data_IF_263995729438
#
_entry.id   IF_263995729438
#
_cell.length_a   1.000
_cell.length_b   1.000
_cell.length_c   1.000
_cell.angle_alpha   90.00
_cell.angle_beta   90.00
_cell.angle_gamma   90.00
#
_symmetry.space_group_name_H-M   'P 1'
#
loop_
_entity.id
_entity.type
_entity.pdbx_description
1 polymer ?
#
# COMPACT_ATOMS: atom_id res chain seq x y z
N UNK A 1 -9.06 20.13 38.11
CA UNK A 1 -8.59 18.49 37.85
C UNK A 1 -8.13 18.57 36.87
N UNK A 2 -7.10 18.13 36.44
CA UNK A 2 -6.88 17.60 35.12
C UNK A 2 -6.21 15.85 35.51
N UNK A 3 -6.89 15.28 35.62
CA UNK A 3 -6.99 13.54 35.36
C UNK A 3 -6.39 13.36 33.80
N UNK A 4 -5.05 12.59 34.34
CA UNK A 4 -4.13 12.18 32.99
C UNK A 4 -4.77 10.97 32.42
N UNK A 5 -4.72 11.38 30.80
CA UNK A 5 -4.61 10.78 30.05
C UNK A 5 -4.18 9.02 30.17
N UNK A 6 -5.22 7.92 30.56
CA UNK A 6 -4.36 7.05 30.52
C UNK A 6 -4.27 6.15 29.22
N UNK A 7 -3.38 6.31 28.34
CA UNK A 7 -2.85 5.87 27.17
C UNK A 7 -3.40 4.02 27.18
N UNK A 8 -4.74 4.14 27.03
CA UNK A 8 -5.06 2.39 26.45
C UNK A 8 -3.47 1.90 25.73
N UNK A 9 -2.74 1.40 25.51
CA UNK A 9 -1.80 0.45 24.49
C UNK A 9 -2.66 -0.29 23.89
N UNK A 10 -2.08 -0.49 22.79
CA UNK A 10 -2.44 -1.68 21.51
C UNK A 10 -2.43 -2.81 22.61
N UNK A 11 -3.73 -3.96 22.35
CA UNK A 11 -3.68 -5.14 22.85
C UNK A 11 -2.94 -6.34 22.46
N UNK A 12 -2.07 -6.73 23.62
CA UNK A 12 -0.67 -7.68 22.74
C UNK A 12 -1.51 -8.93 21.76
N UNK A 13 -2.37 -9.11 21.57
CA UNK A 13 -2.96 -9.97 21.36
C UNK A 13 -3.17 -9.80 19.65
N UNK A 14 -3.37 -8.29 19.75
CA UNK A 14 -3.66 -7.09 17.97
C UNK A 14 -1.76 -7.13 17.69
N UNK A 15 -1.16 -7.25 18.56
CA UNK A 15 0.00 -6.83 17.68
C UNK A 15 0.71 -7.61 17.75
N UNK A 16 0.34 -9.33 18.38
CA UNK A 16 1.00 -10.86 17.61
C UNK A 16 0.35 -11.08 16.40
N UNK A 17 -1.23 -11.02 16.47
CA UNK A 17 -1.55 -10.94 15.02
C UNK A 17 -1.19 -10.20 13.89
N UNK A 18 -0.54 -8.45 13.62
CA UNK A 18 -0.17 -7.47 13.24
C UNK A 18 1.10 -7.77 12.63
N UNK A 19 1.99 -8.70 13.64
CA UNK A 19 3.50 -9.02 13.35
C UNK A 19 3.06 -10.51 12.32
N UNK A 20 2.24 -11.45 12.73
CA UNK A 20 1.69 -12.71 12.05
C UNK A 20 1.62 -12.23 10.71
N UNK A 21 0.60 -11.41 10.62
CA UNK A 21 0.06 -11.29 9.75
C UNK A 21 1.00 -10.46 8.41
N UNK A 22 2.32 -9.21 8.82
CA UNK A 22 3.08 -8.53 8.42
C UNK A 22 3.99 -10.12 7.78
N UNK A 23 4.66 -11.14 8.53
CA UNK A 23 5.56 -12.03 8.31
C UNK A 23 4.96 -12.88 7.15
N UNK A 24 3.42 -13.52 6.96
CA UNK A 24 2.71 -13.78 6.13
C UNK A 24 2.78 -13.13 4.57
N UNK A 25 2.41 -11.67 4.36
CA UNK A 25 2.89 -10.97 3.87
C UNK A 25 3.56 -11.09 3.02
N UNK A 26 5.11 -10.75 3.86
CA UNK A 26 6.15 -10.80 3.20
C UNK A 26 6.82 -12.31 2.68
N UNK A 27 6.94 -13.38 3.05
CA UNK A 27 6.77 -14.54 2.64
C UNK A 27 5.78 -14.66 1.56
N UNK A 28 4.81 -14.38 1.24
CA UNK A 28 3.81 -14.14 0.26
C UNK A 28 4.24 -13.23 -0.80
N UNK A 29 5.06 -12.26 -0.94
CA UNK A 29 5.35 -11.22 -1.58
C UNK A 29 6.77 -11.70 -2.37
N UNK A 30 7.33 -12.61 -1.78
CA UNK A 30 8.50 -13.32 -2.12
C UNK A 30 8.28 -14.80 -2.73
N UNK A 31 7.10 -14.69 -2.08
CA UNK A 31 6.56 -16.60 -3.10
C UNK A 31 6.12 -15.66 -4.35
N UNK A 32 5.56 -15.05 -4.93
CA UNK A 32 4.99 -14.29 -6.03
C UNK A 32 6.35 -14.29 -6.63
N UNK A 33 6.96 -13.12 -6.32
CA UNK A 33 8.37 -12.61 -6.82
C UNK A 33 8.98 -13.92 -7.83
N UNK A 34 9.17 -14.79 -6.58
CA UNK A 34 10.51 -15.88 -6.95
C UNK A 34 8.98 -16.87 -8.27
N UNK A 35 7.86 -17.63 -8.47
CA UNK A 35 6.79 -17.63 -8.98
C UNK A 35 7.16 -16.70 -10.55
N UNK A 36 7.28 -15.50 -10.47
CA UNK A 36 7.19 -14.33 -11.72
C UNK A 36 8.31 -14.69 -11.97
N UNK A 37 9.65 -14.00 -11.83
CA UNK A 37 11.07 -14.64 -12.12
C UNK A 37 11.18 -15.99 -12.78
N UNK A 38 10.31 -17.07 -12.41
CA UNK A 38 10.53 -18.39 -12.66
C UNK A 38 9.21 -18.47 -14.67
N UNK A 39 8.25 -17.56 -14.17
CA UNK A 39 7.26 -17.86 -15.29
C UNK A 39 7.36 -17.27 -16.42
N UNK A 40 8.20 -16.04 -15.71
CA UNK A 40 9.17 -14.99 -16.79
C UNK A 40 9.80 -14.51 -16.79
N UNK A 41 11.05 -15.23 -17.66
CA UNK A 41 12.45 -14.93 -16.92
C UNK A 41 13.14 -13.50 -17.80
N UNK A 42 12.87 -12.86 -17.18
CA UNK A 42 13.38 -11.14 -17.58
C UNK A 42 14.81 -10.95 -17.02
N UNK A 43 15.49 -10.34 -17.91
CA UNK A 43 16.36 -9.44 -16.66
C UNK A 43 16.34 -8.20 -16.14
N UNK A 44 14.88 -7.66 -16.01
CA UNK A 44 14.37 -6.70 -15.53
C UNK A 44 13.54 -7.49 -14.30
N UNK A 45 14.25 -7.12 -13.01
CA UNK A 45 13.55 -7.65 -11.02
C UNK A 45 11.76 -7.13 -11.25
N UNK A 46 11.64 -5.71 -12.34
CA UNK A 46 10.62 -4.77 -12.11
C UNK A 46 9.00 -5.92 -11.93
N UNK A 47 8.92 -6.81 -12.92
CA UNK A 47 7.94 -7.46 -13.08
C UNK A 47 7.52 -8.32 -12.13
N UNK A 48 8.08 -8.53 -11.00
CA UNK A 48 8.27 -10.27 -10.01
C UNK A 48 8.25 -9.01 -8.43
N UNK A 49 8.70 -7.97 -8.92
CA UNK A 49 9.21 -6.92 -7.39
C UNK A 49 7.37 -6.05 -7.57
N UNK A 50 6.68 -5.89 -8.93
CA UNK A 50 5.86 -5.21 -8.87
C UNK A 50 4.50 -6.08 -8.04
N UNK A 51 4.77 -7.70 -8.75
CA UNK A 51 3.96 -8.67 -8.70
C UNK A 51 3.45 -9.36 -6.87
N UNK A 52 4.65 -9.15 -6.33
CA UNK A 52 4.93 -9.49 -4.82
C UNK A 52 4.96 -8.62 -4.39
N UNK A 53 5.39 -7.19 -4.28
CA UNK A 53 4.63 -6.12 -3.55
C UNK A 53 3.07 -5.62 -3.90
N UNK A 54 2.56 -6.42 -5.09
CA UNK A 54 0.63 -6.28 -4.90
C UNK A 54 0.00 -7.39 -4.34
N UNK A 55 1.03 -8.69 -4.62
CA UNK A 55 0.15 -10.10 -3.36
C UNK A 55 0.47 -9.39 -2.20
N UNK A 56 1.65 -9.41 -1.61
CA UNK A 56 1.85 -9.05 -0.58
C UNK A 56 1.13 -8.03 0.63
N UNK A 57 0.85 -6.99 -0.48
CA UNK A 57 0.01 -5.87 0.41
C UNK A 57 -1.46 -6.15 0.13
N UNK A 58 -2.01 -6.74 -0.60
CA UNK A 58 -3.00 -7.62 -1.03
C UNK A 58 -3.57 -8.50 0.27
N UNK A 59 -2.86 -9.45 0.72
CA UNK A 59 -2.81 -10.33 1.61
C UNK A 59 -2.78 -9.40 2.74
N UNK A 60 -2.22 -8.66 3.15
CA UNK A 60 -1.66 -8.06 4.34
C UNK A 60 -3.28 -7.17 4.93
N UNK A 61 -3.78 -6.30 3.49
CA UNK A 61 -5.06 -5.57 4.07
C UNK A 61 -6.11 -6.80 3.91
N UNK A 62 -6.01 -7.83 3.46
CA UNK A 62 -7.34 -8.45 4.14
C UNK A 62 -7.31 -9.29 4.90
N UNK A 63 -6.01 -9.48 5.53
CA UNK A 63 -6.30 -9.98 7.22
C UNK A 63 -5.76 -8.96 8.28
N UNK A 64 -5.70 -7.61 8.11
CA UNK A 64 -5.59 -6.94 8.90
C UNK A 64 -6.92 -6.42 8.52
N UNK A 65 -7.78 -5.99 7.20
CA UNK A 65 -8.86 -5.95 7.58
C UNK A 65 -10.12 -7.06 8.52
N UNK A 66 -9.89 -8.34 8.21
CA UNK A 66 -10.72 -9.38 8.87
C UNK A 66 -10.43 -9.49 10.22
N UNK A 67 -9.50 -9.33 11.10
CA UNK A 67 -9.08 -9.55 12.12
C UNK A 67 -8.47 -8.91 12.99
N UNK A 68 -8.24 -7.55 12.34
CA UNK A 68 -7.66 -6.56 13.05
C UNK A 68 -9.17 -5.14 13.13
N UNK A 69 -9.29 -4.53 12.14
CA UNK A 69 -9.75 -3.74 12.00
C UNK A 69 -11.36 -4.01 12.41
N UNK A 70 -12.08 -5.32 12.57
CA UNK A 70 -13.18 -6.10 13.29
C UNK A 70 -13.69 -6.21 14.27
N UNK A 71 -12.19 -6.70 15.36
CA UNK A 71 -12.31 -6.84 16.36
C UNK A 71 -12.00 -6.36 17.99
N UNK A 72 -13.00 -4.99 17.60
CA UNK A 72 -12.95 -4.22 18.77
C UNK A 72 -12.41 -2.85 18.62
N UNK A 73 -13.12 -1.14 18.44
CA UNK A 73 -13.36 -0.59 19.09
C UNK A 73 -14.02 0.42 18.20
N UNK A 74 -15.32 1.10 18.63
CA UNK A 74 -16.08 1.15 18.20
C UNK A 74 -15.59 2.82 17.90
N UNK A 75 -14.56 3.40 17.80
CA UNK A 75 -13.93 4.48 18.13
C UNK A 75 -12.05 5.14 17.35
N UNK A 76 -11.82 3.80 17.44
CA UNK A 76 -10.08 3.97 17.18
C UNK A 76 -10.19 3.23 15.26
N UNK A 77 -10.95 2.17 15.10
CA UNK A 77 -11.14 1.17 14.13
C UNK A 77 -10.93 2.19 12.72
N UNK A 78 -11.20 3.43 12.21
CA UNK A 78 -11.42 3.84 11.46
C UNK A 78 -10.16 4.50 11.46
N UNK A 79 -9.48 4.64 12.36
CA UNK A 79 -8.61 5.69 12.09
C UNK A 79 -6.65 4.64 11.99
N UNK A 80 -7.24 3.39 12.45
CA UNK A 80 -6.41 2.55 11.80
C UNK A 80 -6.58 2.02 10.64
N UNK A 81 -7.43 1.77 10.01
CA UNK A 81 -8.17 1.49 8.68
C UNK A 81 -7.89 2.64 7.75
N UNK A 82 -7.74 4.48 7.82
CA UNK A 82 -6.96 5.28 7.49
C UNK A 82 -5.45 4.82 7.06
N UNK A 83 -4.69 4.65 8.27
CA UNK A 83 -3.45 4.40 8.13
C UNK A 83 -3.33 3.19 7.31
N UNK A 84 -4.03 1.74 7.66
CA UNK A 84 -3.57 1.14 5.76
C UNK A 84 -4.15 1.62 4.82
N UNK A 85 -5.03 1.86 4.50
CA UNK A 85 -5.96 2.50 3.18
C UNK A 85 -4.77 3.64 2.35
N UNK A 86 -4.43 4.36 3.28
CA UNK A 86 -3.01 5.84 3.19
C UNK A 86 -1.96 4.64 2.78
N UNK A 87 -1.56 3.94 3.57
CA UNK A 87 -0.06 2.62 3.29
C UNK A 87 -0.75 2.42 1.91
N UNK A 88 -1.30 0.90 2.07
CA UNK A 88 -1.81 0.66 0.66
C UNK A 88 -1.42 1.65 -0.54
N UNK A 89 -2.17 3.05 -0.64
CA UNK A 89 -2.72 3.82 -1.91
C UNK A 89 -0.94 4.50 -2.36
N UNK A 90 -0.19 4.48 -0.95
CA UNK A 90 1.40 4.68 -1.33
C UNK A 90 2.07 3.89 -2.09
N UNK A 91 1.74 2.96 -1.70
CA UNK A 91 2.39 1.83 -2.68
C UNK A 91 2.07 1.56 -4.37
N UNK A 92 0.55 1.59 -4.53
CA UNK A 92 -0.37 1.86 -5.58
C UNK A 92 0.10 2.87 -6.64
N UNK A 93 -0.01 4.34 -5.71
CA UNK A 93 1.13 5.61 -6.33
C UNK A 93 2.25 5.39 -7.32
N UNK A 94 3.19 4.34 -6.16
CA UNK A 94 4.59 4.55 -6.22
C UNK A 94 4.89 3.15 -7.80
N UNK A 95 4.02 2.67 -7.69
CA UNK A 95 3.46 0.81 -8.65
C UNK A 95 3.55 2.01 -10.02
N UNK A 96 2.47 2.74 -9.95
CA UNK A 96 2.22 3.79 -11.15
C UNK A 96 2.91 4.62 -11.38
N UNK A 97 3.34 4.91 -10.68
CA UNK A 97 4.83 5.88 -11.34
C UNK A 97 6.26 5.04 -11.99
N UNK A 98 6.19 4.17 -10.87
CA UNK A 98 7.51 3.27 -11.70
C UNK A 98 6.88 2.28 -13.33
N UNK A 99 5.77 2.19 -13.40
CA UNK A 99 5.39 1.51 -14.22
C UNK A 99 5.35 2.72 -15.78
N UNK A 100 4.84 3.57 -15.56
CA UNK A 100 4.69 4.56 -16.31
C UNK A 100 6.19 5.07 -16.88
N UNK A 101 7.25 5.04 -16.19
CA UNK A 101 8.55 5.36 -16.27
C UNK A 101 9.33 4.79 -17.06
N UNK A 102 8.63 3.10 -16.46
CA UNK A 102 9.23 1.56 -17.73
C UNK A 102 8.69 1.71 -19.05
N UNK A 103 7.53 1.72 -18.76
CA UNK A 103 7.41 1.15 -20.43
C UNK A 103 7.57 2.92 -21.09
N UNK A 104 7.64 4.22 -20.62
CA UNK A 104 8.16 5.30 -21.34
C UNK A 104 9.90 4.60 -21.66
N UNK A 105 10.68 4.49 -20.76
CA UNK A 105 11.79 3.48 -21.36
C UNK A 105 11.92 2.47 -22.10
N UNK A 106 11.15 1.55 -21.81
CA UNK A 106 11.33 0.40 -22.71
C UNK A 106 11.28 0.96 -24.29
N UNK A 107 9.62 1.52 -24.51
CA UNK A 107 9.39 2.15 -25.51
C UNK A 107 10.35 3.22 -26.52
N UNK A 108 10.99 3.41 -26.14
CA UNK A 108 11.52 5.12 -26.89
C UNK A 108 12.97 5.14 -26.26
N UNK A 109 13.46 4.42 -25.26
CA UNK A 109 14.73 4.52 -24.89
C UNK A 109 15.49 5.04 -24.90
N UNK A 110 14.84 6.50 -24.41
CA UNK A 110 15.46 7.59 -23.73
C UNK A 110 15.22 8.33 -22.80
N UNK A 111 16.15 8.93 -21.53
CA UNK A 111 16.06 9.50 -20.56
C UNK A 111 14.55 10.40 -20.56
N UNK A 112 14.40 11.76 -21.61
CA UNK A 112 13.65 12.21 -22.01
C UNK A 112 11.77 11.50 -21.60
N UNK A 113 11.93 10.14 -22.74
CA UNK A 113 10.81 10.01 -22.60
C UNK A 113 10.79 8.97 -20.71
N UNK A 114 11.63 8.22 -20.33
CA UNK A 114 11.66 7.61 -19.12
C UNK A 114 10.76 9.14 -17.83
N UNK A 115 11.43 9.94 -18.26
CA UNK A 115 11.29 11.24 -17.48
C UNK A 115 9.65 11.91 -17.21
N UNK A 116 9.38 11.83 -18.89
CA UNK A 116 7.83 11.91 -19.04
C UNK A 116 6.55 11.07 -18.79
N UNK A 117 6.99 9.79 -18.69
CA UNK A 117 6.55 8.69 -18.23
C UNK A 117 6.37 9.08 -16.86
N UNK A 118 7.24 8.81 -15.82
CA UNK A 118 7.54 9.43 -14.81
C UNK A 118 6.85 10.28 -14.38
N UNK A 119 6.69 12.05 -14.40
CA UNK A 119 5.56 12.96 -14.68
C UNK A 119 4.09 12.16 -15.10
N UNK A 120 4.10 11.48 -15.72
CA UNK A 120 2.27 11.21 -16.00
C UNK A 120 2.37 10.44 -14.92
N UNK A 121 2.85 9.72 -14.81
CA UNK A 121 2.86 8.47 -12.97
C UNK A 121 2.47 9.25 -12.16
N UNK A 122 3.31 10.13 -11.70
CA UNK A 122 3.26 11.35 -10.67
C UNK A 122 2.02 12.09 -10.46
N UNK A 123 1.39 12.49 -12.11
CA UNK A 123 0.26 13.09 -12.08
C UNK A 123 -0.92 12.63 -11.77
N UNK A 124 -0.63 11.11 -12.03
CA UNK A 124 -1.99 10.10 -11.95
C UNK A 124 -2.00 10.39 -10.59
N UNK A 125 -0.75 9.59 -9.74
CA UNK A 125 -0.83 9.25 -8.36
C UNK A 125 -1.25 11.19 -7.77
N UNK A 126 -0.86 11.64 -7.88
CA UNK A 126 -1.51 13.38 -7.37
C UNK A 126 -2.93 13.12 -7.49
N UNK A 127 -3.61 13.14 -8.93
CA UNK A 127 -5.04 13.43 -8.95
C UNK A 127 -5.55 12.04 -8.10
N UNK A 128 -5.19 11.16 -8.33
CA UNK A 128 -5.78 9.43 -7.18
C UNK A 128 -6.03 10.06 -5.72
N UNK A 129 -4.79 10.71 -5.00
CA UNK A 129 -4.88 10.77 -3.80
C UNK A 129 -5.53 12.20 -3.52
N UNK A 130 -5.79 12.89 -4.35
CA UNK A 130 -6.75 14.03 -4.42
C UNK A 130 -8.39 13.79 -3.87
N UNK A 131 -8.33 12.76 -5.58
CA UNK A 131 -9.88 11.95 -4.71
C UNK A 131 -10.20 11.32 -3.62
N UNK A 132 -9.06 10.52 -3.42
CA UNK A 132 -9.12 9.83 -2.29
C UNK A 132 -9.00 10.62 -0.51
N UNK A 133 -8.13 11.84 -0.51
CA UNK A 133 -8.29 13.15 0.33
C UNK A 133 -9.98 13.75 0.41
N UNK A 134 -10.30 13.69 -0.88
CA UNK A 134 -11.81 14.59 -1.26
C UNK A 134 -12.43 13.24 -0.39
N UNK A 135 -12.97 12.07 -0.50
CA UNK A 135 -14.05 11.04 -0.05
C UNK A 135 -13.38 11.04 1.52
N UNK A 136 -12.69 10.70 2.14
CA UNK A 136 -12.03 10.61 3.37
C UNK A 136 -11.72 11.38 4.48
N UNK A 137 -11.10 12.64 4.02
CA UNK A 137 -10.58 14.07 4.66
C UNK A 137 -12.24 14.95 4.87
N UNK A 138 -12.03 15.68 3.28
CA UNK A 138 -12.64 16.76 3.19
C UNK A 138 -14.45 16.54 3.75
N UNK A 139 -15.04 14.96 3.91
CA UNK A 139 -15.91 15.07 4.51
C UNK A 139 -16.37 14.94 5.97
N UNK A 140 -15.26 15.03 6.26
CA UNK A 140 -15.12 14.86 8.04
C UNK A 140 -14.64 16.51 8.76
N UNK A 141 -14.76 16.91 7.88
CA UNK A 141 -14.67 18.52 8.69
C UNK A 141 -16.50 19.55 7.75
N UNK A 142 -16.81 18.93 7.68
CA UNK A 142 -18.39 19.04 7.12
C UNK A 142 -19.73 18.33 7.60
N UNK A 143 -19.22 17.71 8.34
CA UNK A 143 -20.85 16.91 8.88
C UNK A 143 -21.02 17.20 10.44
#
# INVERSE_FOLDING_TARGET
MRSHDVREGIPTRIAVRYVAFAILSTLANFAVQAAVVEIYPSQSLMPSMLAGTAAGFGLKYFLDKRWIFFDRYESHGDELLKIVLYGLFSVVTTIIFWGFEIVFWTVWRTDLAKYAGGAIGLAIGYVSKFALDRKFVFKLEGA
#
